data_IF_459604240947
#
_entry.id   IF_459604240947
#
_cell.length_a   1.000
_cell.length_b   1.000
_cell.length_c   1.000
_cell.angle_alpha   90.00
_cell.angle_beta   90.00
_cell.angle_gamma   90.00
#
_symmetry.space_group_name_H-M   'P 1'
#
loop_
_entity.id
_entity.type
_entity.pdbx_description
1 polymer ?
#
# COMPACT_ATOMS: atom_id res chain seq x y z
N UNK A 1 -9.89 2.46 29.67
CA UNK A 1 -10.21 3.36 28.28
C UNK A 1 -9.70 2.20 27.22
N UNK A 2 -10.29 2.03 26.28
CA UNK A 2 -9.56 1.77 25.01
C UNK A 2 -8.95 3.19 24.22
N UNK A 3 -7.50 3.18 24.04
CA UNK A 3 -6.50 3.62 23.42
C UNK A 3 -7.09 3.65 21.68
N UNK A 4 -7.85 4.62 21.00
CA UNK A 4 -7.86 4.30 19.89
C UNK A 4 -6.49 4.42 18.78
N UNK A 5 -6.37 3.13 18.35
CA UNK A 5 -5.37 3.03 17.38
C UNK A 5 -4.53 4.49 16.92
N UNK A 6 -5.23 5.52 16.18
CA UNK A 6 -5.36 6.78 15.66
C UNK A 6 -4.59 7.59 16.79
N UNK A 7 -4.69 7.53 18.25
CA UNK A 7 -4.17 8.49 19.07
C UNK A 7 -3.18 8.42 19.38
N UNK A 8 -2.52 6.77 19.46
CA UNK A 8 -2.17 5.95 19.61
C UNK A 8 -0.63 5.92 18.98
N UNK A 9 -0.70 6.12 17.75
CA UNK A 9 0.09 6.41 16.64
C UNK A 9 1.56 7.17 16.84
N UNK A 10 0.81 8.35 16.93
CA UNK A 10 1.79 9.61 17.02
C UNK A 10 2.79 9.41 18.43
N UNK A 11 2.17 9.15 19.33
CA UNK A 11 2.81 9.07 20.70
C UNK A 11 4.10 7.93 20.41
N UNK A 12 3.62 7.01 19.48
CA UNK A 12 4.53 6.14 19.18
C UNK A 12 5.60 6.27 18.43
N UNK A 13 5.41 6.55 17.46
CA UNK A 13 6.37 7.24 16.39
C UNK A 13 7.39 8.39 17.29
N UNK A 14 6.85 8.83 18.27
CA UNK A 14 7.45 10.80 18.87
C UNK A 14 8.48 9.55 19.89
N UNK A 15 8.42 8.26 20.60
CA UNK A 15 8.97 7.18 21.18
C UNK A 15 10.09 6.41 20.40
N UNK A 16 10.02 6.17 18.98
CA UNK A 16 10.99 5.22 18.73
C UNK A 16 12.15 6.23 17.72
N UNK A 17 13.10 5.64 17.96
CA UNK A 17 14.51 6.14 16.94
C UNK A 17 14.19 5.49 15.38
N UNK A 18 13.65 6.01 13.92
CA UNK A 18 13.01 5.84 13.46
C UNK A 18 13.80 6.16 11.68
N UNK A 19 14.44 7.49 12.24
CA UNK A 19 15.27 7.84 11.26
C UNK A 19 15.58 6.80 10.09
N UNK A 20 15.75 7.11 8.96
CA UNK A 20 16.40 5.76 7.49
C UNK A 20 15.72 4.72 7.81
N UNK A 21 14.39 4.89 8.40
CA UNK A 21 13.52 3.30 8.30
C UNK A 21 12.55 3.57 7.61
N UNK A 22 11.49 2.62 7.02
CA UNK A 22 10.40 2.18 6.04
C UNK A 22 9.11 1.90 7.26
N UNK A 23 8.24 3.11 7.54
CA UNK A 23 7.35 2.87 8.17
C UNK A 23 6.25 2.25 7.05
N UNK A 24 5.29 1.02 7.75
CA UNK A 24 4.30 0.08 7.57
C UNK A 24 3.18 0.38 8.16
N UNK A 25 1.85 1.13 7.67
CA UNK A 25 0.55 0.90 8.53
C UNK A 25 -0.30 0.14 7.75
N UNK A 26 -1.51 0.12 8.65
CA UNK A 26 -2.76 -0.40 7.83
C UNK A 26 -3.40 0.64 7.44
N UNK A 27 -4.83 0.58 7.07
CA UNK A 27 -5.93 1.44 6.62
C UNK A 27 -6.02 2.41 7.95
N UNK A 28 -6.34 2.13 9.19
CA UNK A 28 -6.86 3.03 9.93
C UNK A 28 -5.95 3.88 10.65
N UNK A 29 -4.25 3.72 10.36
CA UNK A 29 -3.13 4.67 10.15
C UNK A 29 -2.67 5.41 9.20
N UNK A 30 -3.65 4.86 7.73
CA UNK A 30 -3.54 6.25 6.49
C UNK A 30 -3.91 7.28 6.61
N UNK A 31 -3.09 8.40 7.53
CA UNK A 31 -3.34 9.88 7.76
C UNK A 31 -2.73 10.54 7.47
N UNK A 32 -2.64 11.87 6.77
CA UNK A 32 -2.05 12.94 6.15
C UNK A 32 -1.02 12.94 7.55
N UNK A 33 -1.62 13.53 8.73
CA UNK A 33 -0.95 14.24 9.91
C UNK A 33 0.06 13.12 10.12
N UNK A 34 -0.33 11.72 10.09
CA UNK A 34 0.72 10.47 10.56
C UNK A 34 2.09 10.86 9.91
N UNK A 35 1.76 11.00 8.05
CA UNK A 35 2.62 11.11 7.27
C UNK A 35 3.60 12.16 7.14
N UNK A 36 3.24 13.30 7.71
CA UNK A 36 3.90 14.44 8.29
C UNK A 36 4.94 14.26 9.31
N UNK A 37 4.43 13.61 9.95
CA UNK A 37 5.74 12.89 11.50
C UNK A 37 6.51 12.04 11.15
N UNK A 38 5.86 10.68 10.20
CA UNK A 38 6.85 10.06 9.76
C UNK A 38 8.14 10.70 8.69
N UNK A 39 7.75 11.50 7.86
CA UNK A 39 8.58 12.55 7.15
C UNK A 39 9.65 13.52 7.78
N UNK A 40 8.84 13.97 9.07
CA UNK A 40 9.98 14.98 9.87
C UNK A 40 11.04 14.31 10.59
N UNK A 41 10.78 13.55 10.95
CA UNK A 41 12.01 12.34 11.87
C UNK A 41 12.56 11.25 10.72
N UNK A 42 12.47 11.76 9.12
CA UNK A 42 13.27 11.56 7.98
C UNK A 42 13.47 9.96 8.00
N UNK A 43 12.24 9.48 7.94
CA UNK A 43 11.50 7.73 7.28
C UNK A 43 10.89 7.97 6.37
N UNK A 44 10.82 7.11 5.50
CA UNK A 44 9.97 6.41 4.89
C UNK A 44 8.56 5.79 5.05
N UNK A 45 7.63 5.66 4.40
CA UNK A 45 6.15 5.31 4.37
C UNK A 45 5.41 4.57 3.33
N UNK A 46 5.38 3.57 3.54
CA UNK A 46 4.10 2.87 3.21
C UNK A 46 3.15 2.30 3.79
N UNK A 47 1.68 2.78 3.10
CA UNK A 47 0.37 2.76 4.33
C UNK A 47 -0.53 2.16 2.93
N UNK A 48 -1.36 1.52 3.62
CA UNK A 48 -2.01 0.48 3.07
C UNK A 48 -3.33 1.48 3.11
N UNK A 49 -3.93 1.90 1.81
CA UNK A 49 -5.17 2.55 1.90
C UNK A 49 -6.62 1.25 1.29
N UNK A 50 -7.41 1.58 2.16
CA UNK A 50 -8.66 0.36 2.07
C UNK A 50 -9.77 1.06 2.73
N UNK A 51 -11.07 1.06 1.41
CA UNK A 51 -12.62 1.21 1.95
C UNK A 51 -12.79 2.28 0.68
N UNK A 52 -13.80 1.80 -0.03
CA UNK A 52 -14.61 2.14 -1.56
C UNK A 52 -15.19 3.78 -1.28
N UNK A 53 -14.59 4.77 0.13
CA UNK A 53 -15.16 5.71 -0.32
C UNK A 53 -14.29 7.33 -0.05
N UNK A 54 -13.45 6.58 0.10
CA UNK A 54 -12.20 8.01 0.21
C UNK A 54 -11.67 8.56 -1.00
N UNK A 55 -11.78 9.86 -1.25
CA UNK A 55 -11.35 10.71 -2.95
C UNK A 55 -10.24 10.95 -3.21
N UNK A 56 -9.28 10.34 -1.89
CA UNK A 56 -7.64 10.11 -2.18
C UNK A 56 -7.79 8.73 -3.00
N UNK A 57 -8.38 7.68 -2.23
CA UNK A 57 -8.95 6.45 -3.48
C UNK A 57 -8.95 6.40 -4.88
N UNK A 58 -10.22 6.98 -5.27
CA UNK A 58 -11.26 7.08 -6.70
C UNK A 58 -9.71 8.04 -7.43
N UNK A 59 -8.97 9.46 -7.17
CA UNK A 59 -8.07 9.85 -7.67
C UNK A 59 -6.17 8.83 -8.13
N UNK A 60 -6.12 8.28 -7.03
CA UNK A 60 -5.41 7.07 -7.50
C UNK A 60 -5.53 6.11 -8.39
N UNK A 61 -6.98 5.47 -7.99
CA UNK A 61 -7.60 4.81 -8.95
C UNK A 61 -7.54 4.97 -10.39
N UNK A 62 -7.81 6.75 -10.50
CA UNK A 62 -8.05 7.41 -11.58
C UNK A 62 -6.66 6.97 -12.58
N UNK A 63 -5.84 7.60 -11.74
CA UNK A 63 -3.96 7.54 -12.03
C UNK A 63 -3.69 6.27 -12.60
N UNK A 64 -4.24 5.22 -12.14
CA UNK A 64 -3.72 3.79 -12.28
C UNK A 64 -4.37 3.58 -13.83
N UNK A 65 -5.51 3.10 -13.79
CA UNK A 65 -6.62 3.19 -14.74
C UNK A 65 -5.83 4.28 -15.71
N UNK A 66 -5.66 5.36 -15.58
CA UNK A 66 -4.99 6.30 -17.28
C UNK A 66 -3.53 5.48 -17.34
N UNK A 67 -2.42 5.56 -16.43
CA UNK A 67 -1.32 4.42 -16.79
C UNK A 67 -1.43 3.09 -17.61
N UNK A 68 -2.40 2.67 -17.16
CA UNK A 68 -2.77 1.20 -17.73
C UNK A 68 -3.37 0.97 -19.34
N UNK A 69 -4.30 2.41 -19.53
CA UNK A 69 -4.81 2.47 -20.70
C UNK A 69 -3.70 3.22 -21.85
N UNK A 70 -2.30 4.08 -20.99
CA UNK A 70 -1.65 5.00 -22.13
C UNK A 70 -0.30 3.84 -22.43
N UNK A 71 -0.47 2.57 -21.25
CA UNK A 71 0.65 1.90 -21.03
C UNK A 71 2.10 1.75 -19.99
N UNK A 72 2.47 0.72 -19.27
CA UNK A 72 3.40 0.94 -18.50
C UNK A 72 5.05 0.90 -19.61
N UNK A 73 5.57 1.88 -18.81
CA UNK A 73 6.90 1.87 -18.90
C UNK A 73 8.07 1.17 -18.00
N UNK A 74 9.38 1.36 -17.80
CA UNK A 74 10.34 1.02 -17.14
C UNK A 74 10.62 1.96 -16.52
N UNK A 75 10.28 3.27 -16.73
CA UNK A 75 10.37 4.53 -16.24
C UNK A 75 9.52 4.51 -15.02
N UNK A 76 8.13 4.24 -15.08
CA UNK A 76 7.51 4.70 -14.30
C UNK A 76 6.40 3.14 -13.94
N UNK A 77 7.12 1.90 -13.88
CA UNK A 77 6.05 0.69 -13.77
C UNK A 77 7.26 -0.45 -12.61
N UNK A 78 6.37 -0.99 -12.04
CA UNK A 78 7.40 -2.17 -11.88
C UNK A 78 6.61 -3.16 -11.30
N UNK A 79 6.70 -4.73 -11.48
CA UNK A 79 6.21 -5.59 -10.64
C UNK A 79 6.66 -6.68 -10.23
N UNK A 80 6.56 -7.30 -9.10
CA UNK A 80 7.22 -8.38 -8.39
C UNK A 80 6.22 -9.65 -8.26
N UNK A 81 6.10 -11.08 -8.42
CA UNK A 81 5.27 -12.07 -8.06
C UNK A 81 5.67 -12.94 -6.84
N UNK A 82 5.32 -13.03 -6.13
CA UNK A 82 5.72 -14.47 -4.67
C UNK A 82 4.46 -15.35 -5.42
N UNK A 83 4.82 -16.43 -5.27
CA UNK A 83 4.25 -17.91 -5.07
C UNK A 83 4.92 -18.72 -4.05
N UNK A 84 3.89 -18.88 -3.17
CA UNK A 84 4.37 -19.38 -1.59
C UNK A 84 2.83 -20.69 -1.63
N UNK A 85 3.21 -21.96 -1.29
CA UNK A 85 2.94 -22.96 -0.81
C UNK A 85 2.65 -23.74 0.49
N UNK A 86 1.56 -23.90 1.06
CA UNK A 86 2.09 -24.29 2.63
C UNK A 86 0.60 -24.78 3.09
N UNK A 87 0.29 -25.72 3.97
CA UNK A 87 -0.48 -25.61 4.87
C UNK A 87 -2.01 -26.33 3.92
N UNK A 88 -1.92 -26.72 2.60
CA UNK A 88 -2.55 -27.35 1.76
C UNK A 88 -3.24 -25.97 0.92
N UNK A 89 -2.71 -24.73 0.75
CA UNK A 89 -2.66 -23.88 -0.12
C UNK A 89 -1.80 -23.08 -0.65
N UNK A 90 -2.07 -23.03 -2.01
CA UNK A 90 -0.92 -22.16 -2.96
C UNK A 90 -1.73 -20.89 -2.68
N UNK A 91 -0.53 -19.41 -2.70
CA UNK A 91 -1.05 -18.40 -2.35
C UNK A 91 -0.13 -17.89 -3.51
N UNK A 92 -0.57 -17.14 -4.59
CA UNK A 92 -0.16 -16.19 -5.71
C UNK A 92 -0.33 -14.83 -5.24
N UNK A 93 0.60 -14.08 -5.05
CA UNK A 93 0.69 -12.47 -4.34
C UNK A 93 1.76 -11.66 -5.70
N UNK A 94 1.17 -10.50 -6.00
CA UNK A 94 1.36 -9.73 -7.60
C UNK A 94 1.44 -8.64 -6.57
N UNK A 95 2.71 -8.10 -6.26
CA UNK A 95 2.89 -6.48 -6.39
C UNK A 95 3.28 -5.91 -7.17
N UNK A 96 2.25 -4.68 -7.71
CA UNK A 96 2.96 -3.71 -9.12
C UNK A 96 2.82 -2.51 -8.48
N UNK A 97 3.88 -1.75 -9.20
CA UNK A 97 3.92 -0.14 -8.36
C UNK A 97 3.90 0.82 -10.02
N UNK A 98 3.13 1.65 -9.52
CA UNK A 98 3.64 2.93 -10.41
C UNK A 98 4.10 4.03 -10.09
N UNK A 99 4.31 5.08 -10.75
CA UNK A 99 5.02 6.42 -9.95
C UNK A 99 3.83 6.78 -10.20
N UNK A 100 3.67 8.34 -9.36
CA UNK A 100 2.54 9.13 -9.28
C UNK A 100 3.18 10.66 -9.49
N UNK A 101 2.75 10.74 -10.95
CA UNK A 101 2.56 12.44 -11.02
C UNK A 101 2.08 12.96 -10.62
N UNK A 102 2.71 14.04 -9.71
CA UNK A 102 2.11 14.93 -8.97
C UNK A 102 0.94 15.88 -9.29
N UNK A 103 1.59 16.60 -10.45
CA UNK A 103 0.80 17.47 -11.49
C UNK A 103 -1.00 16.94 -11.69
N UNK A 104 -0.77 15.78 -11.91
CA UNK A 104 -2.53 15.44 -12.06
C UNK A 104 -3.14 15.02 -10.14
N UNK A 105 -2.56 15.12 -9.44
CA UNK A 105 -3.51 14.97 -8.24
C UNK A 105 -3.77 15.90 -8.17
N UNK A 106 -4.78 16.54 -7.41
CA UNK A 106 -5.74 17.44 -6.93
C UNK A 106 -4.80 17.90 -5.58
N UNK A 107 -4.07 19.01 -5.01
CA UNK A 107 -3.92 19.55 -4.40
C UNK A 107 -4.14 19.20 -2.89
N UNK A 108 -5.25 18.95 -2.95
CA UNK A 108 -5.50 18.14 -1.21
C UNK A 108 -5.36 16.93 -1.50
N UNK A 109 -4.64 16.07 -2.75
CA UNK A 109 -4.19 14.53 -2.40
C UNK A 109 -2.60 14.67 -2.29
N UNK A 110 -1.87 15.80 -3.22
CA UNK A 110 -0.44 15.77 -2.58
C UNK A 110 -0.17 15.39 -1.13
N UNK A 111 -0.06 14.36 -0.59
CA UNK A 111 0.74 14.00 0.72
C UNK A 111 2.16 14.11 0.47
N UNK A 112 3.00 14.40 1.64
CA UNK A 112 4.12 14.57 1.46
C UNK A 112 5.14 13.46 1.39
N UNK A 113 5.69 13.32 0.41
CA UNK A 113 6.40 12.19 0.26
C UNK A 113 6.03 11.22 -0.61
N UNK A 114 4.58 11.63 -1.19
CA UNK A 114 4.14 10.19 -2.08
C UNK A 114 4.68 10.56 -3.32
N UNK A 115 5.32 9.13 -3.77
CA UNK A 115 5.88 8.92 -4.83
C UNK A 115 5.09 8.33 -5.91
N UNK A 116 4.37 6.89 -5.25
CA UNK A 116 4.05 5.72 -5.99
C UNK A 116 3.05 5.50 -5.40
N UNK A 117 1.94 4.47 -6.20
CA UNK A 117 0.97 3.73 -5.74
C UNK A 117 1.38 2.40 -5.81
N UNK A 118 0.96 1.17 -4.78
CA UNK A 118 1.43 0.12 -5.01
C UNK A 118 -0.24 -1.09 -5.28
N UNK A 119 -0.55 -1.85 -6.00
CA UNK A 119 -1.42 -2.44 -6.26
C UNK A 119 -1.27 -3.81 -5.30
N UNK A 120 -1.55 -4.62 -4.71
CA UNK A 120 -1.10 -6.25 -4.31
C UNK A 120 -2.50 -6.65 -4.59
N UNK A 121 -2.34 -7.85 -4.87
CA UNK A 121 -3.32 -8.77 -5.74
C UNK A 121 -2.78 -10.05 -5.10
N UNK A 122 -3.71 -10.76 -4.44
CA UNK A 122 -3.54 -12.34 -4.00
C UNK A 122 -4.66 -12.98 -4.15
N UNK A 123 -4.27 -14.52 -5.01
CA UNK A 123 -4.93 -15.45 -5.44
C UNK A 123 -4.93 -16.43 -4.63
N UNK A 124 -5.59 -17.18 -3.95
CA UNK A 124 -5.67 -18.37 -3.19
C UNK A 124 -6.42 -19.47 -3.93
N UNK A 125 -5.98 -20.51 -3.55
CA UNK A 125 -6.18 -22.07 -3.86
C UNK A 125 -5.93 -23.14 -3.12
N UNK A 126 -6.97 -23.73 -3.02
CA UNK A 126 -6.92 -25.00 -2.00
C UNK A 126 -6.47 -26.24 -3.01
N UNK A 127 -5.17 -27.14 -2.30
CA UNK A 127 -4.91 -28.14 -3.03
C UNK A 127 -6.00 -29.23 -2.92
N UNK A 128 -6.60 -29.46 -3.89
CA UNK A 128 -7.35 -30.92 -3.22
C UNK A 128 -7.00 -31.79 -4.05
N UNK A 129 -6.25 -33.18 -3.08
CA UNK A 129 -5.85 -34.33 -3.66
C UNK A 129 -7.02 -34.71 -4.31
N UNK A 130 -6.51 -35.42 -5.72
CA UNK A 130 -7.63 -36.29 -6.19
C UNK A 130 -8.14 -37.22 -5.14
N UNK A 131 -9.46 -37.62 -4.82
CA UNK A 131 -10.03 -39.22 -4.31
C UNK A 131 -9.54 -40.12 -4.73
N UNK A 132 -8.74 -41.08 -4.36
CA UNK A 132 -8.12 -42.10 -4.83
C UNK A 132 -9.50 -43.00 -5.36
N UNK A 133 -10.20 -42.84 -6.66
CA UNK A 133 -11.29 -43.92 -6.32
C UNK A 133 -11.11 -44.97 -6.35
N UNK A 134 -11.82 -46.03 -5.31
CA UNK A 134 -10.95 -47.21 -5.06
C UNK A 134 -12.07 -48.22 -6.15
#
# INVERSE_FOLDING_TARGET
MKTNEITAIPELLAMLDIENSIITLDAMGCQKEIVKLIVKQKADYILALKGHHSGLQGELEAWWHKCQREGFTADNFDEHTTIDSGHGRIETRRCQQVLVNKSWLNNKYQWVGLKSIIKVTSIRRQLTWPVRDN
#
